data_IF_815438277430
#
_entry.id   IF_815438277430
#
_cell.length_a   1.000
_cell.length_b   1.000
_cell.length_c   1.000
_cell.angle_alpha   90.00
_cell.angle_beta   90.00
_cell.angle_gamma   90.00
#
_symmetry.space_group_name_H-M   'P 1'
#
loop_
_entity.id
_entity.type
_entity.pdbx_description
1 polymer ?
#
# COMPACT_ATOMS: atom_id res chain seq x y z
N UNK A 1 14.89 23.86 20.76
CA UNK A 1 13.67 23.84 19.87
C UNK A 1 13.14 22.52 19.60
N UNK A 2 12.03 22.25 20.18
CA UNK A 2 11.56 20.48 19.96
C UNK A 2 10.78 20.63 18.35
N UNK A 3 10.88 19.75 17.49
CA UNK A 3 9.81 19.78 16.34
C UNK A 3 9.42 18.94 16.00
N UNK A 4 8.02 18.43 15.89
CA UNK A 4 7.55 17.08 15.72
C UNK A 4 6.96 16.87 14.73
N UNK A 5 7.64 15.68 13.91
CA UNK A 5 7.11 15.64 12.37
C UNK A 5 5.60 14.86 12.83
N UNK A 6 4.14 15.50 12.06
CA UNK A 6 2.97 14.30 11.32
C UNK A 6 3.56 13.03 10.61
N UNK A 7 3.24 12.18 11.09
CA UNK A 7 2.90 11.20 10.36
C UNK A 7 1.84 10.67 9.37
N UNK A 8 1.79 10.40 8.25
CA UNK A 8 0.41 9.85 7.89
C UNK A 8 -0.14 8.64 8.39
N UNK A 9 -1.35 8.81 8.63
CA UNK A 9 -1.92 7.75 9.23
C UNK A 9 -2.88 7.13 8.16
N UNK A 10 -2.45 5.62 7.49
CA UNK A 10 -3.46 5.00 6.44
C UNK A 10 -4.93 3.64 7.55
N UNK A 11 -5.73 4.97 7.42
CA UNK A 11 -7.27 3.85 8.17
C UNK A 11 -7.75 3.17 6.92
N UNK A 12 -7.68 2.34 7.37
CA UNK A 12 -8.85 1.32 6.44
C UNK A 12 -9.86 0.44 7.25
N UNK A 13 -10.42 0.37 6.81
CA UNK A 13 -11.79 -0.57 7.70
C UNK A 13 -12.47 -1.86 7.02
N UNK A 14 -11.44 -3.13 7.76
CA UNK A 14 -11.77 -3.72 6.71
C UNK A 14 -11.83 -5.20 7.76
N UNK A 15 -12.57 -6.18 7.38
CA UNK A 15 -12.83 -7.48 8.69
C UNK A 15 -11.88 -8.10 9.46
N UNK A 16 -12.26 -7.93 10.64
CA UNK A 16 -10.85 -8.62 11.12
C UNK A 16 -10.43 -7.43 11.82
N UNK A 17 -10.13 -6.15 11.77
CA UNK A 17 -9.14 -5.53 12.48
C UNK A 17 -10.44 -4.45 13.40
N UNK A 18 -9.65 -4.63 14.44
CA UNK A 18 -10.20 -4.25 15.94
C UNK A 18 -9.65 -2.95 16.49
N UNK A 19 -10.10 -1.35 16.63
CA UNK A 19 -9.50 -0.22 16.97
C UNK A 19 -9.96 -0.25 18.26
N UNK A 20 -8.79 0.00 19.16
CA UNK A 20 -8.83 0.53 20.59
C UNK A 20 -8.29 2.23 20.42
N UNK A 21 -8.69 2.81 21.25
CA UNK A 21 -8.35 4.32 21.61
C UNK A 21 -7.18 4.37 23.29
N UNK A 22 -7.22 3.26 23.91
CA UNK A 22 -6.62 2.92 24.79
C UNK A 22 -6.12 1.58 24.95
N UNK A 23 -4.44 1.10 25.54
CA UNK A 23 -3.68 -0.44 26.06
C UNK A 23 -4.87 -0.94 26.96
N UNK A 24 -5.48 0.18 27.70
CA UNK A 24 -6.37 -0.88 28.86
C UNK A 24 -7.97 -0.81 28.25
N UNK A 25 -8.24 -0.43 27.01
CA UNK A 25 -9.70 -1.15 26.58
C UNK A 25 -9.20 -2.14 25.53
N UNK A 26 -7.80 -2.25 25.12
CA UNK A 26 -8.07 -3.15 24.33
C UNK A 26 -7.25 -4.44 25.24
N UNK A 27 -6.51 -4.60 26.25
CA UNK A 27 -6.61 -5.17 27.17
C UNK A 27 -7.81 -6.25 28.04
N UNK A 28 -9.09 -5.36 28.06
CA UNK A 28 -10.25 -5.86 28.27
C UNK A 28 -10.94 -6.77 27.69
N UNK A 29 -10.91 -6.27 26.32
CA UNK A 29 -11.60 -7.14 24.60
C UNK A 29 -10.83 -8.19 25.12
N UNK A 30 -8.95 -8.88 25.53
CA UNK A 30 -8.43 -9.43 25.42
C UNK A 30 -9.03 -10.71 26.63
N UNK A 31 -9.96 -10.12 26.89
CA UNK A 31 -10.52 -11.42 28.54
C UNK A 31 -11.56 -12.26 27.18
N UNK A 32 -12.36 -11.80 26.54
CA UNK A 32 -13.26 -12.60 25.40
C UNK A 32 -12.40 -13.04 24.92
N UNK A 33 -10.80 -12.95 24.35
CA UNK A 33 -10.62 -13.70 22.62
C UNK A 33 -9.61 -14.77 23.80
N UNK A 34 -10.22 -16.20 23.39
CA UNK A 34 -9.42 -17.44 24.17
C UNK A 34 -8.23 -17.73 22.97
N UNK A 35 -7.12 -18.17 23.92
CA UNK A 35 -6.05 -18.56 23.07
C UNK A 35 -4.85 -17.56 22.94
N UNK A 36 -3.48 -18.34 22.62
CA UNK A 36 -2.71 -17.29 22.66
C UNK A 36 -2.75 -15.88 22.42
N UNK A 37 -1.73 -14.77 22.84
CA UNK A 37 -2.00 -13.43 22.24
C UNK A 37 -0.49 -13.18 21.66
N UNK A 38 0.20 -12.48 20.35
CA UNK A 38 0.96 -11.73 20.61
C UNK A 38 0.91 -10.27 20.69
N UNK A 39 1.73 -9.73 21.65
CA UNK A 39 1.55 -8.57 22.37
C UNK A 39 2.60 -7.77 21.12
N UNK A 40 2.51 -6.89 20.21
CA UNK A 40 3.53 -6.27 19.13
C UNK A 40 3.84 -4.82 19.83
N UNK A 41 2.94 -4.16 20.75
CA UNK A 41 3.25 -2.94 21.68
C UNK A 41 4.49 -2.32 21.80
N UNK A 42 5.40 -3.02 22.33
CA UNK A 42 7.03 -3.36 22.85
C UNK A 42 6.74 -3.49 24.10
N UNK A 43 7.31 -3.09 25.68
CA UNK A 43 7.84 -3.32 26.74
C UNK A 43 7.14 -1.50 27.66
N UNK A 44 6.64 -0.82 27.14
CA UNK A 44 6.43 0.35 27.82
C UNK A 44 5.18 -0.04 28.37
N UNK A 45 4.01 -0.38 27.62
CA UNK A 45 2.69 -0.11 27.61
C UNK A 45 1.84 -1.75 28.59
N UNK A 46 3.36 -2.63 28.94
CA UNK A 46 3.27 -3.98 29.08
C UNK A 46 2.29 -4.27 30.33
N UNK A 47 2.19 -3.25 31.57
CA UNK A 47 1.70 -2.81 32.59
C UNK A 47 0.02 -2.70 32.31
N UNK A 48 -0.77 -2.33 31.30
CA UNK A 48 -2.10 -2.80 31.07
C UNK A 48 -2.37 -3.92 30.65
N UNK A 49 -1.78 -4.59 30.05
CA UNK A 49 -2.04 -6.25 29.80
C UNK A 49 -1.54 -7.02 30.24
N UNK A 50 -0.77 -6.73 31.74
CA UNK A 50 -0.54 -7.72 32.98
C UNK A 50 -1.18 -7.58 34.02
N UNK A 51 -2.06 -6.64 33.97
CA UNK A 51 -2.69 -6.48 35.60
C UNK A 51 -4.37 -7.56 35.53
N UNK A 52 -4.34 -8.38 34.15
CA UNK A 52 -5.65 -9.50 34.61
C UNK A 52 -4.30 -10.86 34.18
N UNK A 53 -4.35 -11.58 35.35
CA UNK A 53 -3.39 -12.63 34.98
C UNK A 53 -3.47 -14.08 34.18
N UNK A 54 -5.41 -13.99 34.15
CA UNK A 54 -5.89 -14.62 32.84
C UNK A 54 -4.95 -14.04 31.78
N UNK A 55 -5.14 -13.13 31.44
CA UNK A 55 -4.48 -12.27 29.87
C UNK A 55 -2.89 -12.63 29.74
N UNK A 56 -2.64 -12.28 31.17
CA UNK A 56 -0.50 -12.59 31.18
C UNK A 56 -0.12 -13.78 31.25
N UNK A 57 -0.93 -14.73 31.53
CA UNK A 57 -0.76 -16.34 30.81
C UNK A 57 -0.62 -16.65 29.53
N UNK A 58 -1.21 -16.07 28.73
CA UNK A 58 -1.45 -16.16 27.65
C UNK A 58 -0.69 -15.27 26.01
N UNK A 59 0.07 -14.07 26.97
CA UNK A 59 0.75 -13.05 26.25
C UNK A 59 2.00 -13.97 25.91
N UNK A 60 2.42 -13.42 24.44
CA UNK A 60 3.73 -13.73 23.99
C UNK A 60 4.26 -12.39 23.45
N UNK A 61 5.20 -11.92 24.27
CA UNK A 61 5.52 -10.42 24.60
C UNK A 61 6.71 -10.21 23.05
N UNK A 62 6.60 -9.40 22.23
CA UNK A 62 7.51 -9.09 21.06
C UNK A 62 8.20 -7.82 21.64
N UNK A 63 9.16 -7.79 22.00
CA UNK A 63 10.29 -6.24 22.87
C UNK A 63 11.50 -6.41 22.07
N UNK A 64 11.97 -5.15 21.94
CA UNK A 64 13.67 -5.09 21.59
C UNK A 64 14.40 -5.58 22.46
N UNK A 65 15.41 -6.18 21.95
CA UNK A 65 16.27 -7.46 22.70
C UNK A 65 17.54 -6.57 23.57
N UNK A 66 16.77 -5.44 24.13
CA UNK A 66 17.69 -4.94 24.89
C UNK A 66 17.30 -4.40 26.61
N UNK A 67 18.06 -4.67 27.03
CA UNK A 67 18.20 -4.86 28.91
C UNK A 67 16.65 -4.40 29.38
N UNK A 68 16.83 -2.84 29.49
CA UNK A 68 15.51 -2.13 30.34
C UNK A 68 14.17 -3.02 29.53
N UNK A 69 14.01 -3.06 28.37
CA UNK A 69 12.77 -4.18 27.46
C UNK A 69 13.04 -5.48 28.78
N UNK A 70 14.00 -6.04 28.52
CA UNK A 70 13.73 -7.38 29.56
C UNK A 70 13.30 -6.94 31.01
N UNK A 71 14.04 -5.98 31.85
CA UNK A 71 13.51 -6.19 32.77
C UNK A 71 11.98 -5.14 33.30
N UNK A 72 11.84 -4.46 32.15
CA UNK A 72 10.21 -4.61 32.28
C UNK A 72 9.35 -6.21 32.01
N UNK A 73 10.16 -6.59 31.60
CA UNK A 73 9.01 -8.37 31.18
C UNK A 73 9.39 -8.54 32.23
N UNK A 74 10.61 -8.96 33.06
CA UNK A 74 10.50 -9.52 34.25
C UNK A 74 9.72 -8.83 35.39
N UNK A 75 9.77 -7.73 35.48
CA UNK A 75 9.44 -7.16 37.14
C UNK A 75 7.55 -7.16 36.20
N UNK A 76 7.17 -7.42 35.32
CA UNK A 76 5.69 -7.86 35.27
C UNK A 76 5.34 -9.26 35.17
N UNK A 77 6.52 -9.92 35.11
CA UNK A 77 5.84 -11.11 35.79
C UNK A 77 5.97 -11.98 34.20
N UNK A 78 6.25 -11.62 33.11
CA UNK A 78 6.29 -12.02 32.12
C UNK A 78 7.20 -13.60 31.83
N UNK A 79 7.00 -14.52 31.50
CA UNK A 79 8.15 -15.82 32.36
C UNK A 79 9.59 -15.52 30.56
N UNK A 80 10.36 -16.17 30.51
CA UNK A 80 11.20 -15.95 29.66
C UNK A 80 10.78 -16.45 28.36
N UNK A 81 9.78 -17.83 28.41
CA UNK A 81 9.64 -18.45 27.15
C UNK A 81 8.20 -17.40 26.58
N UNK A 82 8.37 -16.80 27.32
CA UNK A 82 6.62 -15.73 26.47
C UNK A 82 7.25 -14.53 25.92
N UNK A 83 8.90 -13.88 25.97
CA UNK A 83 9.42 -13.21 25.46
C UNK A 83 10.12 -13.57 24.38
N UNK A 84 9.84 -12.43 23.26
CA UNK A 84 10.08 -12.50 22.12
C UNK A 84 11.17 -11.14 21.90
N UNK A 85 11.98 -11.26 22.27
CA UNK A 85 13.12 -10.26 22.13
C UNK A 85 14.18 -10.08 20.66
N UNK A 86 13.45 -9.80 19.95
CA UNK A 86 13.89 -9.33 18.10
C UNK A 86 14.01 -8.12 18.09
N UNK A 87 14.40 -7.99 16.89
CA UNK A 87 14.54 -6.51 16.32
C UNK A 87 13.96 -6.31 15.19
N UNK A 88 13.44 -5.38 14.40
CA UNK A 88 12.78 -5.23 13.07
C UNK A 88 13.77 -4.76 12.17
N UNK A 89 13.24 -4.63 11.07
CA UNK A 89 11.95 -4.70 10.45
C UNK A 89 11.64 -6.37 10.35
N UNK A 90 10.54 -6.41 10.24
CA UNK A 90 9.72 -7.81 10.72
C UNK A 90 8.94 -8.39 9.43
N UNK A 91 8.95 -9.44 8.20
CA UNK A 91 8.56 -9.67 7.05
C UNK A 91 7.10 -10.29 7.55
N UNK A 92 6.19 -10.38 6.77
CA UNK A 92 4.65 -11.09 6.89
C UNK A 92 5.56 -12.37 7.26
N UNK A 93 6.10 -13.08 6.49
CA UNK A 93 6.89 -14.78 6.67
C UNK A 93 6.82 -14.81 8.01
N UNK A 94 7.98 -13.94 8.76
CA UNK A 94 8.30 -14.02 9.93
C UNK A 94 7.51 -14.08 11.04
N UNK A 95 6.35 -12.88 10.61
CA UNK A 95 5.11 -12.69 11.96
C UNK A 95 3.97 -14.41 11.32
N UNK A 96 4.27 -14.79 10.30
CA UNK A 96 3.14 -15.84 10.32
C UNK A 96 3.81 -16.82 10.76
N UNK A 97 5.41 -17.43 10.79
CA UNK A 97 6.26 -17.92 11.09
C UNK A 97 5.82 -18.07 13.10
N UNK A 98 5.22 -16.87 13.66
CA UNK A 98 5.65 -16.66 14.89
C UNK A 98 4.45 -17.21 14.97
N UNK A 99 3.21 -16.79 14.51
CA UNK A 99 1.74 -17.19 14.93
C UNK A 99 1.86 -18.38 15.01
N UNK A 100 2.14 -19.50 14.07
CA UNK A 100 2.17 -21.14 13.79
C UNK A 100 3.08 -21.40 15.32
N UNK A 101 4.35 -20.89 15.24
CA UNK A 101 5.11 -21.72 16.34
C UNK A 101 4.47 -21.51 17.86
N UNK A 102 3.67 -20.58 18.11
CA UNK A 102 3.08 -19.99 19.64
C UNK A 102 1.93 -20.46 19.75
N UNK A 103 1.00 -21.02 18.20
CA UNK A 103 -0.35 -21.15 18.52
C UNK A 103 -0.93 -20.05 18.37
N UNK A 104 -0.71 -18.69 18.30
CA UNK A 104 -1.43 -16.95 18.47
C UNK A 104 -3.16 -17.64 17.84
N UNK A 105 -3.00 -16.52 18.49
CA UNK A 105 -4.86 -16.59 18.15
C UNK A 105 -5.49 -15.13 18.11
N UNK A 106 -4.61 -14.58 18.69
CA UNK A 106 -4.78 -13.19 18.36
C UNK A 106 -3.80 -12.30 18.18
N UNK A 107 -3.11 -11.07 18.09
CA UNK A 107 -2.66 -9.90 17.62
C UNK A 107 -2.66 -8.41 17.78
N UNK A 108 -2.36 -8.27 18.56
CA UNK A 108 -1.99 -6.49 19.06
C UNK A 108 -0.81 -5.73 18.66
N UNK A 109 -1.07 -4.55 17.96
CA UNK A 109 -0.27 -4.17 17.13
C UNK A 109 -0.60 -2.22 17.63
N UNK A 110 0.24 -1.79 17.37
CA UNK A 110 0.40 -0.09 17.82
C UNK A 110 -0.31 0.34 15.92
N UNK A 111 -1.22 1.26 15.73
CA UNK A 111 -1.52 1.97 14.44
C UNK A 111 0.20 2.05 14.37
N UNK A 112 0.70 2.33 13.39
CA UNK A 112 1.78 1.95 12.75
C UNK A 112 2.17 3.04 11.06
N UNK A 113 3.16 3.68 10.86
CA UNK A 113 3.40 3.89 9.22
C UNK A 113 4.40 2.40 8.84
N UNK A 114 4.63 2.96 7.91
CA UNK A 114 5.73 1.69 7.05
C UNK A 114 6.68 1.59 7.76
N UNK A 115 7.41 2.38 8.78
CA UNK A 115 8.54 1.61 9.51
C UNK A 115 8.36 1.46 10.45
N UNK A 116 6.90 1.02 11.01
CA UNK A 116 6.46 0.26 12.37
C UNK A 116 6.31 -1.32 11.70
N UNK A 117 6.13 -1.78 10.60
CA UNK A 117 5.82 -2.79 9.97
C UNK A 117 4.48 -3.50 10.59
N UNK A 118 3.30 -2.49 9.68
CA UNK A 118 2.01 -2.69 10.74
C UNK A 118 1.51 -3.15 9.60
N UNK A 119 2.00 -3.45 8.35
CA UNK A 119 1.21 -4.18 6.73
C UNK A 119 1.41 -5.29 7.21
N UNK A 120 2.92 -5.70 7.20
CA UNK A 120 3.43 -7.34 7.44
C UNK A 120 2.85 -7.84 8.68
N UNK A 121 2.38 -7.27 9.70
CA UNK A 121 1.63 -7.64 10.79
C UNK A 121 -0.05 -7.82 10.16
N UNK A 122 -0.68 -7.19 9.43
CA UNK A 122 -2.02 -6.70 8.86
C UNK A 122 -1.80 -8.22 7.79
N UNK A 123 -1.35 -8.44 7.15
CA UNK A 123 -1.42 -9.39 6.32
C UNK A 123 -0.81 -10.77 7.12
N UNK A 124 -0.17 -11.25 7.90
CA UNK A 124 0.06 -12.21 8.44
C UNK A 124 -1.46 -12.45 9.43
N UNK A 125 -1.91 -11.90 10.13
CA UNK A 125 -3.03 -11.88 10.82
C UNK A 125 -4.51 -11.95 10.03
N UNK A 126 -4.21 -11.64 9.04
CA UNK A 126 -6.06 -11.71 7.63
C UNK A 126 -5.32 -13.49 7.51
N UNK A 127 -4.11 -13.85 7.09
CA UNK A 127 -3.58 -14.72 6.28
C UNK A 127 -4.53 -15.94 7.00
N UNK A 128 -3.86 -15.80 8.21
CA UNK A 128 -4.38 -16.34 9.26
C UNK A 128 -5.64 -16.87 9.92
N UNK A 129 -6.39 -15.62 9.58
CA UNK A 129 -7.77 -15.53 10.22
C UNK A 129 -8.23 -15.38 11.67
N UNK A 130 -7.18 -14.78 11.86
CA UNK A 130 -6.81 -14.16 13.81
C UNK A 130 -7.23 -12.64 13.59
N UNK A 131 -7.79 -12.14 14.63
CA UNK A 131 -8.15 -10.78 14.77
C UNK A 131 -6.71 -10.16 15.35
N UNK A 132 -7.19 -9.00 14.54
CA UNK A 132 -5.89 -7.96 14.86
C UNK A 132 -6.44 -6.72 15.46
N UNK A 133 -5.92 -6.56 16.61
CA UNK A 133 -6.38 -5.40 17.94
C UNK A 133 -5.32 -4.35 17.51
N UNK A 134 -5.72 -3.04 17.26
CA UNK A 134 -5.23 -1.75 16.76
C UNK A 134 -5.65 -0.62 18.00
N UNK A 135 -4.16 -0.17 18.40
CA UNK A 135 -4.33 0.50 19.69
C UNK A 135 -4.32 1.63 18.58
N UNK A 136 -5.32 2.85 18.30
CA UNK A 136 -5.02 4.02 17.50
C UNK A 136 -4.19 4.92 17.86
N UNK A 137 -3.37 5.63 17.67
CA UNK A 137 -2.31 7.14 18.07
C UNK A 137 -3.68 8.06 18.72
N UNK A 138 -3.17 8.58 19.97
CA UNK A 138 -3.59 9.78 20.43
C UNK A 138 -3.50 10.79 19.76
N UNK A 139 -4.93 11.47 19.61
CA UNK A 139 -5.29 12.64 18.72
C UNK A 139 -4.18 13.71 18.78
N UNK A 140 -3.17 14.00 20.29
CA UNK A 140 -2.03 14.71 20.17
C UNK A 140 -0.69 14.45 19.03
N UNK A 141 -1.09 13.59 18.09
CA UNK A 141 -0.33 13.73 16.70
C UNK A 141 -0.94 14.68 15.68
N UNK A 142 -1.87 15.08 15.85
CA UNK A 142 -2.67 16.33 15.29
C UNK A 142 -1.31 17.22 14.83
N UNK A 143 -1.17 17.77 16.07
CA UNK A 143 0.15 18.55 16.19
C UNK A 143 1.18 18.98 15.57
N UNK A 144 1.68 17.95 14.87
CA UNK A 144 2.17 17.52 14.22
C UNK A 144 3.28 18.74 12.78
N UNK A 145 4.00 19.00 12.47
CA UNK A 145 4.70 19.79 11.59
C UNK A 145 4.85 18.55 10.25
N UNK A 146 4.08 18.85 9.02
CA UNK A 146 4.77 18.21 7.50
C UNK A 146 6.27 17.87 7.45
N UNK A 147 7.00 17.01 6.43
CA UNK A 147 7.64 16.83 6.89
C UNK A 147 8.41 18.48 5.69
N UNK A 148 8.11 18.80 4.88
CA UNK A 148 7.87 19.88 4.68
C UNK A 148 8.17 21.28 5.49
N UNK A 149 7.16 21.03 6.05
CA UNK A 149 7.09 22.35 7.40
C UNK A 149 8.51 22.39 8.27
N UNK A 150 8.37 20.57 8.14
CA UNK A 150 9.79 20.75 9.53
C UNK A 150 11.08 21.11 8.69
N UNK A 151 11.31 20.78 7.58
CA UNK A 151 12.21 21.11 7.02
C UNK A 151 13.13 22.56 7.00
N UNK A 152 11.47 23.29 6.55
CA UNK A 152 11.70 25.03 6.45
C UNK A 152 11.84 25.80 8.19
N UNK A 153 11.85 25.26 8.28
CA UNK A 153 11.78 25.47 10.04
C UNK A 153 13.33 25.16 10.33
N UNK A 154 13.90 23.98 10.16
CA UNK A 154 15.15 23.58 10.01
C UNK A 154 15.95 24.64 9.74
N UNK A 155 15.69 24.71 8.03
CA UNK A 155 16.62 26.08 7.29
C UNK A 155 16.14 27.08 8.00
N UNK A 156 15.08 28.09 8.69
CA UNK A 156 15.45 28.86 9.56
C UNK A 156 15.90 29.22 10.61
N UNK A 157 15.92 28.44 11.59
CA UNK A 157 16.73 27.75 12.43
C UNK A 157 18.19 27.70 12.72
N UNK A 158 18.31 27.53 11.41
CA UNK A 158 19.66 26.93 11.65
C UNK A 158 20.70 27.42 10.24
N UNK A 159 20.10 28.15 9.54
CA UNK A 159 20.66 28.78 8.21
C UNK A 159 20.98 27.47 7.22
N UNK A 160 21.03 26.59 7.71
CA UNK A 160 21.60 25.19 6.84
C UNK A 160 20.38 24.85 5.54
N UNK A 161 20.43 25.25 4.27
CA UNK A 161 19.67 24.88 3.43
C UNK A 161 19.34 22.93 3.04
N UNK A 162 18.32 22.74 3.70
CA UNK A 162 18.20 21.35 3.90
C UNK A 162 17.41 20.88 1.99
N UNK A 163 18.66 21.41 1.02
CA UNK A 163 18.12 20.78 0.01
C UNK A 163 18.09 19.74 -0.53
N UNK A 164 17.19 18.73 0.66
CA UNK A 164 16.70 17.21 0.42
C UNK A 164 16.69 17.02 -0.99
N UNK A 165 17.55 16.73 -1.84
CA UNK A 165 16.93 16.07 -3.21
C UNK A 165 15.98 15.15 -3.20
N UNK A 166 14.77 15.35 -4.22
CA UNK A 166 13.36 14.78 -4.01
C UNK A 166 14.65 13.07 -4.75
N UNK A 167 14.09 12.32 -4.16
CA UNK A 167 14.53 10.53 -4.71
C UNK A 167 14.22 10.74 -6.40
N UNK A 168 15.25 10.13 -7.04
CA UNK A 168 14.61 9.81 -8.39
C UNK A 168 13.53 8.88 -8.53
N UNK A 169 12.51 9.35 -9.56
CA UNK A 169 11.55 8.40 -9.77
C UNK A 169 11.87 7.91 -11.34
N UNK A 170 11.27 6.25 -11.06
CA UNK A 170 11.82 5.38 -11.54
C UNK A 170 10.17 5.46 -12.39
N UNK A 171 9.48 5.66 -13.35
CA UNK A 171 7.83 5.35 -13.10
C UNK A 171 7.86 4.69 -14.54
N UNK A 172 7.34 3.61 -14.48
CA UNK A 172 6.63 2.45 -15.42
C UNK A 172 5.14 2.96 -15.52
N UNK A 173 4.51 2.80 -16.69
CA UNK A 173 3.33 2.78 -16.60
C UNK A 173 3.13 1.64 -17.52
N UNK A 174 2.09 0.57 -16.99
CA UNK A 174 1.61 -0.64 -17.06
C UNK A 174 0.68 -0.52 -17.51
N UNK A 175 0.11 -1.64 -18.39
CA UNK A 175 -1.12 -2.34 -18.73
C UNK A 175 -1.32 -3.45 -18.20
N UNK A 176 -2.09 -3.85 -17.26
CA UNK A 176 -2.27 -5.18 -16.59
C UNK A 176 -2.65 -6.22 -17.33
N UNK A 177 -3.07 -5.64 -18.64
CA UNK A 177 -4.15 -6.57 -19.32
C UNK A 177 -5.59 -7.01 -18.52
N UNK A 178 -6.12 -8.31 -19.29
CA UNK A 178 -7.75 -8.26 -18.73
C UNK A 178 -8.25 -8.93 -17.65
N UNK A 179 -6.96 -9.09 -16.66
CA UNK A 179 -6.86 -8.63 -14.69
C UNK A 179 -6.91 -10.08 -14.22
N UNK A 180 -6.35 -11.03 -15.41
CA UNK A 180 -5.80 -12.47 -14.83
C UNK A 180 -4.20 -12.70 -14.55
N UNK A 181 -3.94 -12.81 -13.46
CA UNK A 181 -2.31 -12.74 -13.26
C UNK A 181 -1.40 -14.18 -14.07
N UNK A 182 -2.05 -14.83 -15.08
CA UNK A 182 -1.26 -15.59 -15.94
C UNK A 182 -1.41 -14.70 -17.31
N UNK A 183 -2.08 -13.44 -17.63
CA UNK A 183 -1.96 -12.73 -19.11
C UNK A 183 -1.35 -11.56 -18.68
N UNK A 184 -0.78 -11.40 -17.45
CA UNK A 184 0.07 -10.11 -17.51
C UNK A 184 1.25 -11.12 -18.13
N UNK A 185 1.96 -9.37 -18.24
CA UNK A 185 2.93 -9.47 -19.16
C UNK A 185 4.72 -9.79 -18.60
N UNK A 186 5.58 -11.03 -18.91
CA UNK A 186 6.69 -11.09 -17.76
C UNK A 186 7.26 -9.74 -17.57
N UNK A 187 7.47 -8.68 -18.41
CA UNK A 187 8.29 -7.55 -17.81
C UNK A 187 7.51 -6.34 -16.77
N UNK A 188 6.05 -6.56 -16.76
CA UNK A 188 4.74 -6.12 -15.68
C UNK A 188 5.63 -7.03 -14.43
N UNK A 189 5.21 -7.93 -14.65
CA UNK A 189 5.63 -9.42 -13.67
C UNK A 189 6.79 -8.75 -12.63
N UNK A 190 8.08 -8.63 -13.36
CA UNK A 190 9.43 -8.41 -13.04
C UNK A 190 9.12 -6.64 -12.82
N UNK A 191 8.57 -5.35 -13.18
CA UNK A 191 8.23 -4.64 -12.73
C UNK A 191 7.64 -4.41 -11.66
N UNK A 192 6.71 -5.12 -10.93
CA UNK A 192 5.81 -5.25 -10.12
C UNK A 192 6.69 -5.87 -8.78
N UNK A 193 7.11 -6.99 -9.45
CA UNK A 193 8.73 -7.72 -7.91
C UNK A 193 9.55 -5.91 -7.69
N UNK A 194 9.81 -5.82 -8.26
CA UNK A 194 11.06 -4.52 -8.20
C UNK A 194 10.56 -3.17 -7.61
N UNK A 195 9.26 -2.51 -7.75
CA UNK A 195 8.22 -2.00 -7.42
C UNK A 195 8.30 -1.33 -6.45
N UNK A 196 8.77 -0.30 -5.44
CA UNK A 196 8.53 0.18 -4.03
C UNK A 196 6.76 1.02 -3.70
N UNK A 197 6.69 1.11 -4.62
CA UNK A 197 5.34 2.11 -4.58
C UNK A 197 4.54 1.58 -6.29
N UNK A 198 2.96 1.10 -6.05
CA UNK A 198 2.02 0.74 -7.05
C UNK A 198 0.81 1.81 -7.41
N UNK A 199 0.55 2.71 -8.02
CA UNK A 199 -0.93 3.35 -8.03
C UNK A 199 -1.87 2.56 -9.38
N UNK A 200 -2.85 2.75 -9.39
CA UNK A 200 -3.86 2.18 -10.27
C UNK A 200 -5.51 2.99 -9.99
N UNK A 201 -6.30 2.46 -10.77
CA UNK A 201 -7.55 2.22 -9.65
C UNK A 201 -7.93 0.78 -8.92
N UNK A 202 -8.55 0.88 -8.02
CA UNK A 202 -8.73 0.19 -6.54
C UNK A 202 -8.68 -1.15 -6.92
N UNK A 203 -9.72 -1.68 -8.35
CA UNK A 203 -9.46 -2.83 -8.71
C UNK A 203 -7.96 -3.08 -9.21
N UNK A 204 -7.45 -2.42 -9.66
CA UNK A 204 -6.54 -2.76 -10.61
C UNK A 204 -4.80 -3.10 -9.44
N UNK A 205 -5.13 -2.07 -8.34
CA UNK A 205 -4.50 -2.71 -7.11
C UNK A 205 -4.49 -3.73 -6.84
N UNK A 206 -5.67 -4.35 -6.41
CA UNK A 206 -5.92 -5.29 -5.66
C UNK A 206 -5.67 -6.79 -6.30
N UNK A 207 -5.71 -6.37 -7.58
CA UNK A 207 -4.82 -7.89 -8.47
C UNK A 207 -3.46 -8.14 -8.53
N UNK A 208 -2.56 -7.23 -7.91
CA UNK A 208 -1.27 -7.65 -7.63
C UNK A 208 -0.64 -7.90 -6.36
N UNK A 209 0.17 -8.17 -6.46
CA UNK A 209 0.62 -9.19 -4.61
C UNK A 209 0.40 -7.88 -3.64
N UNK A 210 0.13 -8.37 -2.65
CA UNK A 210 0.00 -7.19 -1.27
C UNK A 210 1.45 -6.70 -0.74
N UNK A 211 2.36 -6.92 -0.93
CA UNK A 211 3.55 -6.40 0.00
C UNK A 211 4.29 -4.81 -0.87
N UNK A 212 3.53 -4.50 -1.87
CA UNK A 212 3.74 -3.13 -2.08
C UNK A 212 2.85 -2.16 -1.28
N UNK A 213 3.79 -0.70 -0.90
CA UNK A 213 2.70 0.55 -0.86
C UNK A 213 2.04 0.74 -2.33
N UNK A 214 0.66 0.97 -1.52
CA UNK A 214 -0.39 0.81 -3.11
C UNK A 214 -1.61 2.34 -2.25
N UNK A 215 -1.52 2.91 -3.70
CA UNK A 215 -2.34 3.84 -3.51
C UNK A 215 -3.59 4.09 -4.68
N UNK A 216 -4.68 4.35 -4.28
CA UNK A 216 -6.01 4.03 -5.28
C UNK A 216 -5.99 5.42 -5.95
N UNK A 217 -5.17 5.84 -7.17
CA UNK A 217 -5.00 7.09 -7.54
C UNK A 217 -5.09 6.84 -9.22
N UNK A 218 -5.83 7.61 -10.09
CA UNK A 218 -6.11 7.18 -11.70
C UNK A 218 -6.06 8.61 -12.38
N UNK A 219 -6.38 9.73 -11.43
CA UNK A 219 -6.58 10.90 -12.52
C UNK A 219 -4.56 11.43 -12.20
N UNK A 220 -4.59 12.37 -13.20
CA UNK A 220 -3.31 12.63 -13.62
C UNK A 220 -2.57 13.95 -12.51
N UNK A 221 -3.54 14.86 -12.06
CA UNK A 221 -3.34 15.60 -11.07
C UNK A 221 -3.25 15.27 -9.58
N UNK A 222 -3.93 14.32 -9.66
CA UNK A 222 -3.67 13.78 -8.02
C UNK A 222 -2.56 12.70 -8.37
N UNK A 223 -2.15 12.37 -9.21
CA UNK A 223 -0.84 11.10 -9.41
C UNK A 223 0.34 11.63 -9.20
N UNK A 224 0.18 13.09 -9.77
CA UNK A 224 1.48 13.98 -9.98
C UNK A 224 1.99 14.50 -8.71
N UNK A 225 0.60 15.23 -8.05
CA UNK A 225 0.68 15.84 -6.39
C UNK A 225 1.52 14.71 -5.56
N UNK A 226 0.61 13.12 -5.55
CA UNK A 226 1.46 12.30 -4.66
C UNK A 226 2.60 12.01 -4.78
N UNK A 227 2.86 12.01 -6.57
CA UNK A 227 4.40 11.54 -6.96
C UNK A 227 5.44 12.82 -5.90
N UNK A 228 5.41 13.87 -6.41
CA UNK A 228 5.85 14.82 -5.70
C UNK A 228 6.05 14.86 -4.11
N UNK A 229 4.57 14.68 -3.56
CA UNK A 229 4.88 14.58 -2.25
C UNK A 229 6.19 13.37 -1.37
N UNK A 230 5.98 12.31 -2.65
CA UNK A 230 6.79 10.51 -2.24
C UNK A 230 7.78 11.01 -2.17
N UNK A 231 8.52 11.15 -3.45
CA UNK A 231 9.87 11.64 -3.70
C UNK A 231 10.54 12.32 -2.82
N UNK A 232 9.57 13.63 -1.65
CA UNK A 232 10.15 14.81 -0.91
C UNK A 232 10.45 13.53 0.00
N UNK A 233 9.23 12.68 0.86
CA UNK A 233 9.47 11.73 1.92
C UNK A 233 10.38 10.60 1.84
N UNK A 234 10.67 10.36 0.39
CA UNK A 234 11.81 9.16 0.06
C UNK A 234 13.15 9.56 -0.14
N UNK A 235 13.41 11.04 0.53
CA UNK A 235 14.09 11.98 -0.25
C UNK A 235 16.04 11.19 0.63
N UNK A 236 16.03 10.50 1.23
CA UNK A 236 16.88 9.77 1.72
C UNK A 236 17.67 8.33 0.82
N UNK A 237 16.49 7.81 -0.02
CA UNK A 237 16.81 6.80 -0.96
C UNK A 237 16.88 7.82 -2.98
N UNK A 238 18.03 7.28 -3.13
CA UNK A 238 18.25 7.22 -4.04
C UNK A 238 17.40 7.59 -5.72
N UNK A 239 16.79 6.10 -5.39
CA UNK A 239 15.75 6.01 -6.56
C UNK A 239 14.93 5.59 -5.71
N UNK A 240 13.41 6.11 -6.62
CA UNK A 240 12.42 5.01 -6.13
C UNK A 240 11.47 4.61 -7.57
N UNK A 241 11.35 3.33 -7.14
CA UNK A 241 10.49 2.34 -8.55
C UNK A 241 9.00 2.67 -8.18
N UNK A 242 8.36 3.33 -9.06
CA UNK A 242 6.97 3.20 -9.12
C UNK A 242 6.22 2.62 -10.37
N UNK A 243 5.34 1.91 -10.06
CA UNK A 243 4.74 1.09 -10.81
C UNK A 243 3.40 2.02 -11.33
N UNK A 244 2.69 2.43 -12.25
CA UNK A 244 0.88 2.94 -12.13
C UNK A 244 0.22 1.74 -13.20
N UNK A 245 -0.47 1.03 -12.95
CA UNK A 245 -1.02 0.64 -13.61
C UNK A 245 -2.72 1.32 -14.14
N UNK A 246 -2.77 0.51 -15.39
CA UNK A 246 -4.04 0.57 -16.55
C UNK A 246 -4.68 -1.07 -16.93
N UNK A 247 -6.00 -0.62 -17.38
CA UNK A 247 -6.73 -1.56 -17.51
C UNK A 247 -5.99 -1.93 -18.74
N UNK A 248 -5.72 -3.13 -19.38
CA UNK A 248 -6.14 -4.00 -20.59
C UNK A 248 -4.79 -3.46 -20.87
N UNK A 249 -4.63 -2.65 -22.61
CA UNK A 249 -3.62 -2.10 -22.92
C UNK A 249 -3.24 -0.67 -22.55
N UNK A 250 -2.50 -0.43 -22.37
CA UNK A 250 -1.85 1.10 -22.56
C UNK A 250 -2.17 2.08 -23.21
N UNK A 251 -2.43 1.52 -24.66
CA UNK A 251 -2.50 2.29 -25.85
C UNK A 251 -4.24 2.27 -26.06
N UNK A 252 -4.94 1.48 -25.85
CA UNK A 252 -6.54 0.88 -26.12
C UNK A 252 -7.29 1.58 -24.94
N UNK A 253 -8.22 2.77 -25.02
CA UNK A 253 -9.02 3.62 -24.54
C UNK A 253 -8.41 3.08 -22.60
N UNK A 254 -7.51 3.43 -22.26
CA UNK A 254 -7.03 3.79 -21.05
C UNK A 254 -6.47 5.25 -20.65
N UNK A 255 -6.59 5.46 -19.41
CA UNK A 255 -5.90 6.82 -19.10
C UNK A 255 -4.68 7.02 -19.70
N UNK A 256 -3.84 6.09 -19.80
CA UNK A 256 -2.62 6.20 -19.80
C UNK A 256 -2.07 7.44 -20.52
N UNK A 257 -2.47 7.77 -21.71
CA UNK A 257 -1.82 9.10 -22.49
C UNK A 257 -2.65 10.37 -21.91
N UNK A 258 -3.07 10.53 -21.26
CA UNK A 258 -3.55 12.04 -19.95
C UNK A 258 -2.49 11.79 -19.06
N UNK A 259 -2.45 10.44 -18.35
CA UNK A 259 -1.10 10.56 -17.46
C UNK A 259 0.22 10.84 -17.68
N UNK A 260 0.41 10.03 -18.98
CA UNK A 260 1.52 10.01 -19.64
C UNK A 260 2.00 11.19 -20.06
N UNK A 261 1.30 12.16 -20.07
CA UNK A 261 1.34 13.68 -20.93
C UNK A 261 1.88 14.74 -19.58
N UNK A 262 1.48 14.32 -18.98
CA UNK A 262 0.81 15.52 -17.08
C UNK A 262 2.48 14.97 -16.99
N UNK A 263 2.79 13.63 -16.56
CA UNK A 263 4.10 12.99 -15.66
C UNK A 263 5.76 13.91 -16.76
N UNK A 264 5.27 13.42 -18.01
CA UNK A 264 5.82 13.83 -18.86
C UNK A 264 6.84 15.44 -18.81
N UNK A 265 5.60 16.50 -19.07
CA UNK A 265 5.46 17.74 -18.93
C UNK A 265 6.28 18.00 -17.25
N UNK A 266 5.93 17.07 -16.52
CA UNK A 266 6.46 17.44 -14.58
C UNK A 266 8.31 17.27 -15.07
N UNK A 267 8.42 16.04 -15.41
CA UNK A 267 9.75 15.68 -15.34
C UNK A 267 10.16 16.87 -16.57
N UNK A 268 10.01 17.15 -18.04
CA UNK A 268 10.75 18.29 -18.91
C UNK A 268 10.66 19.65 -17.77
N UNK A 269 10.02 19.90 -16.80
CA UNK A 269 9.86 20.90 -16.20
C UNK A 269 10.53 21.45 -14.99
N UNK A 270 10.87 19.90 -14.80
CA UNK A 270 12.16 19.92 -13.27
C UNK A 270 10.64 19.54 -12.01
N UNK A 271 9.68 19.57 -12.31
CA UNK A 271 8.76 19.44 -11.09
C UNK A 271 9.06 18.36 -10.64
N UNK A 272 9.24 17.08 -11.20
CA UNK A 272 9.87 15.40 -10.91
C UNK A 272 10.72 15.68 -11.28
N UNK A 273 11.77 14.22 -10.89
CA UNK A 273 13.18 13.90 -11.31
C UNK A 273 12.98 12.59 -11.80
N UNK A 274 13.73 12.22 -12.80
CA UNK A 274 13.20 10.73 -12.84
C UNK A 274 13.41 9.93 -14.39
N UNK A 275 12.56 8.59 -14.48
CA UNK A 275 12.54 8.36 -16.06
C UNK A 275 10.98 7.98 -15.67
N UNK A 276 10.39 7.96 -16.92
CA UNK A 276 9.12 7.35 -17.56
C UNK A 276 9.02 6.55 -18.26
N UNK A 277 9.19 5.00 -18.62
CA UNK A 277 8.65 4.07 -19.10
C UNK A 277 7.39 3.92 -19.16
N UNK A 278 7.11 2.64 -20.73
CA UNK A 278 5.77 1.89 -20.81
C UNK A 278 5.70 0.51 -21.04
N UNK A 279 5.01 -0.20 -20.07
CA UNK A 279 5.03 -1.59 -21.08
C UNK A 279 3.48 -1.74 -21.10
N UNK A 280 3.22 -2.55 -22.58
CA UNK A 280 1.93 -2.57 -23.03
C UNK A 280 1.25 -4.11 -22.25
N UNK A 281 -0.02 -3.92 -22.37
CA UNK A 281 -0.57 -5.37 -22.04
C UNK A 281 -1.05 -5.92 -23.03
N UNK A 282 -1.83 -6.76 -22.36
CA UNK A 282 -3.01 -7.56 -23.60
C UNK A 282 -4.05 -6.82 -23.32
N UNK A 283 -4.75 -6.19 -24.55
CA UNK A 283 -5.91 -5.80 -24.75
C UNK A 283 -7.44 -7.08 -24.85
N UNK A 284 -8.26 -6.78 -24.29
CA UNK A 284 -9.31 -7.12 -24.32
C UNK A 284 -10.02 -7.89 -25.72
N UNK A 285 -9.46 -7.06 -27.04
CA UNK A 285 -9.87 -7.19 -28.10
C UNK A 285 -8.96 -8.63 -28.58
N UNK A 286 -7.72 -8.35 -28.36
CA UNK A 286 -6.70 -9.39 -28.54
C UNK A 286 -7.59 -11.06 -28.28
N UNK A 287 -7.78 -10.51 -27.00
CA UNK A 287 -8.88 -11.98 -26.00
C UNK A 287 -9.85 -12.10 -26.87
N UNK A 288 -10.73 -11.27 -27.21
CA UNK A 288 -12.11 -11.54 -27.66
C UNK A 288 -11.56 -12.51 -29.05
N UNK A 289 -11.04 -11.54 -29.86
CA UNK A 289 -10.76 -12.06 -31.35
C UNK A 289 -9.96 -13.47 -31.52
N UNK A 290 -9.21 -13.93 -30.14
CA UNK A 290 -8.69 -15.09 -30.15
C UNK A 290 -9.47 -16.21 -29.89
N UNK A 291 -10.77 -15.97 -28.87
CA UNK A 291 -11.48 -16.51 -28.49
C UNK A 291 -12.60 -16.95 -29.28
N UNK A 292 -12.91 -16.42 -30.52
CA UNK A 292 -13.83 -15.99 -31.54
C UNK A 292 -13.31 -16.79 -32.59
N UNK A 293 -11.86 -16.97 -32.87
CA UNK A 293 -11.19 -17.38 -33.86
C UNK A 293 -11.40 -16.82 -35.08
N UNK A 294 -11.01 -15.33 -34.54
CA UNK A 294 -11.40 -14.23 -36.00
C UNK A 294 -10.23 -13.14 -35.80
N UNK A 295 -10.05 -12.84 -36.83
CA UNK A 295 -8.98 -11.71 -36.81
C UNK A 295 -8.98 -10.31 -36.74
N UNK A 296 -8.37 -9.85 -36.01
CA UNK A 296 -9.23 -8.05 -35.55
C UNK A 296 -8.48 -7.50 -36.75
N UNK A 297 -7.43 -7.87 -37.33
CA UNK A 297 -7.19 -6.80 -38.89
C UNK A 297 -8.30 -6.49 -39.77
N UNK A 298 -8.47 -4.59 -39.59
CA UNK A 298 -9.43 -4.47 -40.92
C UNK A 298 -10.46 -4.65 -40.02
N UNK A 299 -11.01 -5.09 -38.70
CA UNK A 299 -12.37 -4.43 -37.45
C UNK A 299 -12.17 -3.54 -37.61
N UNK A 300 -13.47 -2.97 -37.55
CA UNK A 300 -13.93 -1.77 -36.61
C UNK A 300 -13.76 -1.81 -35.07
N UNK A 301 -13.14 -0.95 -34.35
CA UNK A 301 -13.11 -1.09 -32.91
C UNK A 301 -13.65 0.29 -32.39
N UNK A 302 -15.24 -0.02 -31.36
CA UNK A 302 -15.52 1.33 -31.09
C UNK A 302 -15.61 1.28 -29.55
N UNK A 303 -15.92 2.19 -28.61
CA UNK A 303 -16.07 2.20 -27.40
C UNK A 303 -17.06 3.12 -26.58
N UNK A 304 -18.15 2.64 -26.23
CA UNK A 304 -19.29 3.54 -25.63
C UNK A 304 -19.25 3.25 -24.81
N UNK A 305 -18.03 3.07 -23.65
CA UNK A 305 -17.58 3.29 -21.82
C UNK A 305 -17.83 4.66 -22.05
N UNK A 306 -18.95 5.49 -20.80
CA UNK A 306 -18.84 6.96 -20.65
C UNK A 306 -19.86 7.18 -21.70
N UNK A 307 -20.49 7.21 -22.85
CA UNK A 307 -21.50 7.73 -23.47
C UNK A 307 -22.71 7.41 -23.31
N UNK A 308 -23.54 8.59 -22.95
CA UNK A 308 -24.94 8.25 -21.91
C UNK A 308 -25.87 7.98 -23.25
N UNK A 309 -26.77 7.43 -22.97
CA UNK A 309 -27.78 7.26 -23.55
C UNK A 309 -28.68 8.36 -24.97
N UNK A 310 -28.00 9.44 -24.81
CA UNK A 310 -28.20 10.69 -26.08
C UNK A 310 -28.29 10.01 -27.31
N UNK A 311 -28.24 8.91 -27.66
CA UNK A 311 -28.94 8.34 -28.52
C UNK A 311 -27.76 8.13 -30.50
N UNK A 312 -27.17 8.99 -30.01
CA UNK A 312 -26.03 8.91 -31.60
C UNK A 312 -25.02 7.83 -31.91
N UNK A 313 -24.74 7.42 -30.33
CA UNK A 313 -23.63 6.03 -30.54
C UNK A 313 -24.01 4.57 -31.75
N UNK A 314 -25.36 4.42 -31.81
CA UNK A 314 -25.92 3.25 -32.74
C UNK A 314 -26.10 3.40 -33.81
N UNK A 315 -25.95 4.96 -34.29
CA UNK A 315 -25.84 4.85 -35.94
C UNK A 315 -24.00 4.83 -36.33
N UNK A 316 -23.43 5.42 -34.80
CA UNK A 316 -21.92 5.05 -35.77
C UNK A 316 -21.38 3.72 -35.65
N UNK A 317 -21.92 2.95 -34.68
CA UNK A 317 -22.05 1.61 -34.35
C UNK A 317 -22.54 0.76 -35.87
N UNK A 318 -23.57 1.21 -36.35
CA UNK A 318 -24.53 0.46 -37.67
C UNK A 318 -23.21 1.27 -38.91
N UNK A 319 -22.74 2.16 -38.91
CA UNK A 319 -22.13 2.81 -40.00
C UNK A 319 -20.60 2.34 -39.90
N UNK A 320 -19.80 1.94 -38.88
CA UNK A 320 -18.41 1.27 -39.04
C UNK A 320 -18.64 -0.03 -39.31
N UNK A 321 -19.67 -0.83 -38.41
CA UNK A 321 -19.98 -2.74 -39.07
C UNK A 321 -19.84 -2.66 -40.26
N UNK A 322 -20.85 -1.70 -40.95
CA UNK A 322 -21.10 -1.30 -42.68
C UNK A 322 -19.75 -1.20 -43.08
N UNK A 323 -18.75 -0.20 -42.87
CA UNK A 323 -17.67 -0.32 -43.41
C UNK A 323 -16.61 -1.37 -43.27
N UNK A 324 -16.41 -2.06 -41.97
CA UNK A 324 -15.52 -2.82 -41.94
C UNK A 324 -15.62 -4.16 -41.85
N UNK A 325 -17.59 -4.28 -41.91
CA UNK A 325 -17.72 -5.93 -42.35
C UNK A 325 -17.98 -6.36 -40.70
N UNK A 326 -17.25 -6.09 -39.96
CA UNK A 326 -16.53 -6.90 -38.31
C UNK A 326 -16.51 -5.29 -37.61
N UNK A 327 -16.98 -5.40 -36.37
CA UNK A 327 -16.74 -3.91 -35.41
C UNK A 327 -16.55 -5.12 -33.61
N UNK A 328 -15.30 -4.68 -33.11
CA UNK A 328 -15.35 -4.68 -31.47
C UNK A 328 -16.02 -3.99 -30.75
N UNK A 329 -16.75 -3.95 -30.07
CA UNK A 329 -17.81 -3.08 -29.24
C UNK A 329 -17.22 -3.41 -27.31
N UNK A 330 -17.20 -2.03 -27.46
CA UNK A 330 -16.28 -2.04 -25.96
C UNK A 330 -17.53 -1.25 -24.53
#
# INVERSE_FOLDING_TARGET
>A
TYLRLKRSIQASEETGLRFFDSNEACAEALKEIKGNILLTTGSKELSAYTASEEVKKRLYVRVLPGMESLEICRREGILPQQILALQGPFSEELNDALIHQYGIKCMVTKQGGITGGFLEKKEAALKNRIPLLIIRREAAEEDGLSFDAVCEKIETLTGVNLSLRPAELMITLAGIGPGDADMMTVRLKEALAEADLVLGAKRLIEAVTPKLEKEALYLPDKILTWLKEKSRQYAVHEKLKVVILFSGDIGFYSGWSKVRICLQEALQKGILHGTLQSIPGISSIQMMAAACGVSWENAGIYSIHGKTDTGGWQAEVLHRLHENGRLFLL
#
